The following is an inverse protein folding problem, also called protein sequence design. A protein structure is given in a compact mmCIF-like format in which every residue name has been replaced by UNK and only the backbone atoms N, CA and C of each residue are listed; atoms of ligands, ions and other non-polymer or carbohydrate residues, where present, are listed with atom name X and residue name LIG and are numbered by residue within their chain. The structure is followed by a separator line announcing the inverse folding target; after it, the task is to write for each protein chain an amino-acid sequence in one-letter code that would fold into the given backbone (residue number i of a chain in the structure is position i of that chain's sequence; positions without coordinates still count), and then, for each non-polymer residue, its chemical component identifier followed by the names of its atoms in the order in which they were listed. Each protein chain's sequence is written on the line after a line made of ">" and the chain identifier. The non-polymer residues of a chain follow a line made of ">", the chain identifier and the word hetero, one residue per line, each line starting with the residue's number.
data_IF_621172174651
#
_entry.id   IF_621172174651
#
_cell.length_a   1.000
_cell.length_b   1.000
_cell.length_c   1.000
_cell.angle_alpha   90.00
_cell.angle_beta   90.00
_cell.angle_gamma   90.00
#
_symmetry.space_group_name_H-M   'P 1'
#
loop_
_entity.id
_entity.type
_entity.pdbx_description
1 polymer ?
#
# COMPACT_ATOMS: atom_id res chain seq x y z
N UNK A 1 -2.68 1.29 10.92
CA UNK A 1 -3.77 0.47 10.20
C UNK A 1 -2.90 -0.37 9.79
N UNK A 2 -3.09 -1.32 9.58
CA UNK A 2 -2.28 -2.89 9.06
C UNK A 2 -2.93 -3.15 7.32
N UNK A 3 -2.58 -3.78 6.87
CA UNK A 3 -2.40 -3.91 5.50
C UNK A 3 -3.63 -5.20 5.75
N UNK A 4 -4.99 -5.09 4.66
CA UNK A 4 -6.34 -5.63 4.69
C UNK A 4 -7.43 -5.08 5.80
N UNK A 5 -6.71 -4.46 7.19
CA UNK A 5 -7.59 -4.02 8.17
C UNK A 5 -9.02 -3.25 7.77
N UNK A 6 -9.61 -3.36 7.93
CA UNK A 6 -10.87 -2.43 7.56
C UNK A 6 -10.93 -0.79 8.49
N UNK A 7 -11.34 -0.13 8.25
CA UNK A 7 -11.50 1.20 8.94
C UNK A 7 -13.13 1.28 9.51
N UNK A 8 -13.20 1.98 10.61
CA UNK A 8 -14.72 2.33 11.36
C UNK A 8 -15.29 3.75 10.53
N UNK A 9 -15.65 3.66 9.08
CA UNK A 9 -15.94 4.67 8.86
C UNK A 9 -16.80 4.12 8.02
N UNK A 10 -17.78 4.98 6.98
CA UNK A 10 -18.87 4.86 6.52
C UNK A 10 -18.46 4.32 5.19
N UNK A 11 -19.54 3.20 4.70
CA UNK A 11 -18.87 2.08 3.75
C UNK A 11 -18.02 0.84 4.01
N UNK A 12 -17.39 1.13 5.08
CA UNK A 12 -16.31 0.11 5.59
C UNK A 12 -14.66 0.40 4.82
N UNK A 13 -14.26 0.61 4.59
CA UNK A 13 -12.74 0.86 3.47
C UNK A 13 -12.04 0.09 4.74
N UNK A 14 -11.06 -0.39 3.41
CA UNK A 14 -10.16 -1.21 3.42
C UNK A 14 -8.34 -0.67 2.99
N UNK A 15 -7.76 -0.48 4.19
CA UNK A 15 -6.21 -0.69 3.66
C UNK A 15 -5.50 -1.37 2.62
N UNK A 16 -5.65 -1.40 1.59
CA UNK A 16 -5.35 -2.51 0.60
C UNK A 16 -4.28 -2.01 -0.06
N UNK A 17 -3.21 -3.30 -0.40
CA UNK A 17 -2.09 -2.70 -0.97
C UNK A 17 -2.43 -2.87 -2.28
N UNK A 18 -2.06 -1.46 -3.34
CA UNK A 18 -1.91 -1.55 -4.67
C UNK A 18 -0.51 -1.36 -5.41
N UNK A 19 -0.86 -1.67 -6.86
CA UNK A 19 0.58 -1.01 -7.33
C UNK A 19 0.43 -0.20 -7.39
N UNK A 20 2.14 0.59 -8.12
CA UNK A 20 2.04 2.49 -8.65
C UNK A 20 1.31 2.51 -9.77
N UNK A 21 1.03 1.86 -10.64
CA UNK A 21 0.22 1.81 -12.19
C UNK A 21 -0.99 2.06 -11.72
N UNK A 22 -1.91 1.46 -10.39
CA UNK A 22 -3.03 1.56 -9.71
C UNK A 22 -3.11 3.22 -9.30
N UNK A 23 -2.14 3.35 -8.36
CA UNK A 23 -2.02 4.64 -8.19
C UNK A 23 -1.85 5.64 -9.06
N UNK A 24 -1.38 5.77 -10.14
CA UNK A 24 -0.84 6.67 -11.47
C UNK A 24 -2.48 6.27 -12.12
N UNK A 25 -3.35 5.72 -12.37
CA UNK A 25 -4.96 5.48 -12.37
C UNK A 25 -5.69 6.04 -11.55
N UNK A 26 -5.65 6.95 -10.46
CA UNK A 26 -6.45 7.62 -9.62
C UNK A 26 -7.52 6.69 -9.11
N UNK A 27 -6.93 4.91 -8.75
CA UNK A 27 -7.93 4.02 -7.70
C UNK A 27 -8.65 5.08 -6.70
N UNK A 28 -9.68 4.89 -6.13
CA UNK A 28 -10.54 5.49 -5.42
C UNK A 28 -10.70 4.76 -4.18
N UNK A 29 -9.75 5.13 -3.29
CA UNK A 29 -9.64 4.33 -1.61
C UNK A 29 -11.17 4.22 -0.77
N UNK A 30 -12.43 4.61 -1.23
CA UNK A 30 -13.44 4.10 -0.93
C UNK A 30 -14.49 3.14 -1.66
N UNK A 31 -13.86 2.86 -2.65
CA UNK A 31 -14.19 2.10 -3.69
C UNK A 31 -13.84 0.35 -3.24
N UNK A 32 -12.62 0.37 -2.44
CA UNK A 32 -11.83 -0.64 -1.81
C UNK A 32 -12.47 -0.53 -0.37
N UNK A 33 -13.61 -1.78 0.01
CA UNK A 33 -13.85 -2.03 1.46
C UNK A 33 -14.41 -3.38 1.34
N UNK A 34 -14.82 -3.89 2.79
CA UNK A 34 -15.01 -5.18 3.31
C UNK A 34 -16.21 -6.19 2.39
N UNK A 35 -16.87 -5.52 1.39
CA UNK A 35 -17.77 -5.97 0.23
C UNK A 35 -16.94 -6.32 -1.27
N UNK A 36 -16.51 -5.06 -1.59
CA UNK A 36 -15.21 -5.36 -3.16
C UNK A 36 -14.45 -6.24 -2.52
N UNK A 37 -13.33 -5.82 -1.47
CA UNK A 37 -11.95 -6.47 -1.69
C UNK A 37 -11.69 -8.35 -1.85
N UNK A 38 -12.47 -8.51 -1.11
CA UNK A 38 -12.76 -10.33 -1.62
C UNK A 38 -12.61 -10.72 -2.67
N UNK A 39 -13.60 -9.91 -3.97
CA UNK A 39 -13.71 -9.90 -5.04
C UNK A 39 -12.53 -9.30 -5.96
N UNK A 40 -11.53 -8.52 -5.42
CA UNK A 40 -10.20 -8.08 -5.92
C UNK A 40 -9.66 -9.34 -5.95
N UNK A 41 -9.08 -9.62 -4.40
CA UNK A 41 -8.05 -10.53 -3.85
C UNK A 41 -8.39 -11.54 -4.95
N UNK A 42 -9.41 -12.34 -5.30
CA UNK A 42 -9.89 -13.51 -6.14
C UNK A 42 -9.71 -13.12 -7.52
N UNK A 43 -9.35 -12.01 -8.14
CA UNK A 43 -8.98 -11.32 -9.65
C UNK A 43 -7.46 -11.09 -9.73
N UNK A 44 -6.65 -10.69 -8.81
CA UNK A 44 -5.40 -10.72 -8.20
C UNK A 44 -4.54 -11.89 -9.02
N UNK A 45 -3.78 -11.72 -9.88
CA UNK A 45 -2.37 -12.64 -10.26
C UNK A 45 -1.41 -12.99 -9.61
N UNK A 46 -0.92 -11.37 -9.08
CA UNK A 46 -0.14 -10.98 -8.75
C UNK A 46 -0.11 -10.31 -7.75
N UNK A 47 0.46 -10.48 -6.00
CA UNK A 47 -0.10 -9.51 -4.97
C UNK A 47 1.17 -8.51 -5.35
N UNK A 48 0.55 -7.22 -5.30
CA UNK A 48 1.03 -6.28 -5.23
C UNK A 48 2.79 -5.77 -4.37
N UNK A 49 2.89 -6.31 -3.46
CA UNK A 49 3.53 -6.56 -2.48
C UNK A 49 4.38 -7.53 -2.24
N UNK A 50 4.44 -8.57 -3.40
CA UNK A 50 5.21 -9.52 -3.27
C UNK A 50 6.79 -9.89 -2.86
N UNK A 51 7.29 -8.42 -3.04
CA UNK A 51 8.93 -8.39 -3.26
C UNK A 51 9.16 -7.70 -2.02
N UNK A 52 8.04 -7.19 -1.30
CA UNK A 52 8.43 -5.68 -0.02
C UNK A 52 9.21 -6.17 0.50
N UNK A 53 9.49 -7.57 0.93
CA UNK A 53 10.87 -8.17 1.92
C UNK A 53 11.96 -8.43 1.44
N UNK A 54 12.00 -8.55 -0.38
CA UNK A 54 13.04 -8.99 -0.99
C UNK A 54 14.34 -8.02 -0.87
N UNK A 55 14.29 -6.54 -0.54
CA UNK A 55 15.09 -5.30 -0.48
C UNK A 55 15.00 -5.11 1.05
N UNK A 56 16.34 -5.58 1.39
CA UNK A 56 16.92 -4.75 3.10
C UNK A 56 17.56 -3.25 2.52
N UNK A 57 17.46 -2.27 3.13
CA UNK A 57 17.86 -1.07 2.99
C UNK A 57 17.65 -0.23 3.95
N UNK A 58 18.97 0.69 4.16
CA UNK A 58 19.21 1.48 4.93
C UNK A 58 19.09 2.68 4.87
N UNK A 59 19.12 3.91 5.99
CA UNK A 59 19.16 5.60 5.78
C UNK A 59 20.56 5.08 6.30
N UNK A 60 20.92 6.00 4.99
CA UNK A 60 22.71 6.33 4.93
C UNK A 60 23.37 7.56 5.19
N UNK A 61 24.88 7.67 5.09
CA UNK A 61 24.62 9.59 5.88
C UNK A 61 24.29 10.27 4.54
N UNK A 62 24.46 9.81 3.43
CA UNK A 62 24.55 10.39 1.84
C UNK A 62 22.53 10.54 2.11
N UNK A 63 22.13 9.85 2.82
CA UNK A 63 20.89 10.14 2.45
C UNK A 63 19.94 11.18 3.13
N UNK A 64 20.56 10.98 4.66
CA UNK A 64 20.58 12.12 5.76
C UNK A 64 21.08 13.49 5.41
N UNK A 65 22.13 13.67 4.42
CA UNK A 65 22.28 14.87 3.74
C UNK A 65 21.85 15.56 2.95
N UNK A 66 21.04 14.52 2.45
CA UNK A 66 20.26 15.03 1.28
C UNK A 66 19.13 15.82 1.67
N UNK A 67 18.66 14.76 2.89
CA UNK A 67 17.51 15.35 3.70
C UNK A 67 17.36 17.01 4.39
N UNK A 68 18.66 17.39 4.88
CA UNK A 68 19.48 18.28 5.25
C UNK A 68 19.48 17.94 7.02
N UNK A 69 19.25 16.62 7.20
CA UNK A 69 19.46 15.80 8.58
C UNK A 69 21.00 15.66 9.28
N UNK A 70 20.93 14.88 10.32
CA UNK A 70 22.08 14.43 11.16
C UNK A 70 21.74 12.92 11.53
N UNK A 71 23.05 12.42 10.54
CA UNK A 71 23.10 10.84 11.37
C UNK A 71 21.88 10.34 12.69
#
# INVERSE_FOLDING_TARGET
>A
IAPYSPRARDGAPVAVPITWEELAHGIDPLALNTASVPRRLAMLTVDPWKDIYKVKQAITAATWKAVGGKP
#
